data_IF_582434508366
#
_entry.id   IF_582434508366
#
_cell.length_a   1.000
_cell.length_b   1.000
_cell.length_c   1.000
_cell.angle_alpha   90.00
_cell.angle_beta   90.00
_cell.angle_gamma   90.00
#
_symmetry.space_group_name_H-M   'P 1'
#
loop_
_entity.id
_entity.type
_entity.pdbx_description
1 polymer ?
#
# COMPACT_ATOMS: atom_id res chain seq x y z
N UNK A 1 -9.52 23.72 -39.04
CA UNK A 1 -8.92 22.61 -38.09
C UNK A 1 -9.43 23.94 -36.57
N UNK A 2 -9.31 22.81 -36.17
CA UNK A 2 -10.93 22.73 -34.60
C UNK A 2 -10.06 22.90 -33.27
N UNK A 3 -9.99 23.88 -32.80
CA UNK A 3 -8.77 24.12 -31.47
C UNK A 3 -9.74 23.67 -30.41
N UNK A 4 -9.25 22.45 -30.20
CA UNK A 4 -9.55 21.79 -28.73
C UNK A 4 -9.47 22.10 -27.27
N UNK A 5 -9.12 23.88 -27.65
CA UNK A 5 -8.95 24.89 -26.34
C UNK A 5 -10.35 25.60 -26.63
N UNK A 6 -11.07 25.36 -27.48
CA UNK A 6 -12.20 26.57 -27.02
C UNK A 6 -12.93 26.17 -25.98
N UNK A 7 -12.56 24.98 -25.13
CA UNK A 7 -13.46 24.48 -24.00
C UNK A 7 -13.26 25.36 -22.27
N UNK A 8 -12.26 25.29 -22.80
CA UNK A 8 -11.42 25.84 -21.56
C UNK A 8 -11.21 27.14 -21.12
N UNK A 9 -11.75 28.04 -22.00
CA UNK A 9 -12.01 29.46 -21.66
C UNK A 9 -13.53 29.85 -21.42
N UNK A 10 -14.52 28.73 -22.09
CA UNK A 10 -15.82 28.49 -21.37
C UNK A 10 -15.94 27.95 -19.52
N UNK A 11 -14.91 27.35 -19.55
CA UNK A 11 -14.58 26.82 -17.70
C UNK A 11 -14.25 28.24 -17.14
N UNK A 12 -13.05 28.98 -17.44
CA UNK A 12 -12.82 30.03 -17.22
C UNK A 12 -14.06 30.96 -16.49
N UNK A 13 -15.05 31.31 -17.72
CA UNK A 13 -15.47 32.74 -17.78
C UNK A 13 -16.83 32.07 -16.84
N UNK A 14 -17.25 30.92 -16.32
CA UNK A 14 -18.36 30.54 -15.96
C UNK A 14 -19.22 30.31 -16.97
N UNK A 15 -19.19 30.00 -17.91
CA UNK A 15 -20.24 29.73 -18.68
C UNK A 15 -20.90 27.82 -19.22
N UNK A 16 -19.72 27.17 -17.89
CA UNK A 16 -19.73 25.52 -18.03
C UNK A 16 -20.83 25.18 -16.91
N UNK A 17 -21.41 24.92 -16.81
CA UNK A 17 -22.14 24.33 -15.61
C UNK A 17 -21.95 22.46 -15.61
N UNK A 18 -20.84 22.68 -14.84
CA UNK A 18 -20.96 20.64 -14.34
C UNK A 18 -21.65 20.30 -13.58
N UNK A 19 -22.92 19.43 -14.21
CA UNK A 19 -23.99 18.54 -12.87
C UNK A 19 -22.96 18.12 -12.16
N UNK A 20 -22.20 18.07 -10.88
CA UNK A 20 -21.65 17.75 -10.03
C UNK A 20 -23.16 16.32 -9.15
N UNK A 21 -23.81 16.97 -8.73
CA UNK A 21 -25.29 16.50 -8.04
C UNK A 21 -26.09 15.06 -8.40
N UNK A 22 -25.65 15.01 -10.06
CA UNK A 22 -26.43 14.51 -11.19
C UNK A 22 -25.68 13.55 -11.51
N UNK A 23 -24.56 13.07 -11.22
CA UNK A 23 -23.47 12.75 -11.41
C UNK A 23 -22.26 11.74 -10.61
N UNK A 24 -23.02 12.00 -9.34
CA UNK A 24 -22.37 11.50 -8.00
C UNK A 24 -22.45 10.02 -8.11
N UNK A 25 -23.14 9.48 -8.49
CA UNK A 25 -23.19 7.68 -9.17
C UNK A 25 -22.28 7.67 -9.63
N UNK A 26 -21.38 8.15 -10.00
CA UNK A 26 -20.08 7.80 -11.01
C UNK A 26 -19.35 7.44 -9.95
N UNK A 27 -19.03 8.99 -8.94
CA UNK A 27 -18.16 8.90 -7.92
C UNK A 27 -18.06 7.59 -6.73
N UNK A 28 -19.37 7.37 -6.70
CA UNK A 28 -19.75 6.33 -5.62
C UNK A 28 -19.77 5.36 -6.06
N UNK A 29 -19.56 4.73 -7.70
CA UNK A 29 -19.42 3.30 -8.09
C UNK A 29 -17.71 3.26 -8.42
N UNK A 30 -16.61 4.48 -8.89
CA UNK A 30 -15.62 4.51 -8.54
C UNK A 30 -15.14 4.33 -7.21
N UNK A 31 -15.77 4.90 -6.20
CA UNK A 31 -15.25 5.02 -4.88
C UNK A 31 -16.16 3.14 -4.12
N UNK A 32 -16.82 2.59 -4.61
CA UNK A 32 -17.05 1.15 -4.38
C UNK A 32 -16.31 0.17 -5.16
N UNK A 33 -16.10 0.48 -6.80
CA UNK A 33 -14.92 -0.47 -6.80
C UNK A 33 -13.50 -0.16 -6.17
N UNK A 34 -13.20 0.69 -5.78
CA UNK A 34 -11.46 0.46 -4.97
C UNK A 34 -11.91 0.38 -3.67
N UNK A 35 -13.23 0.16 -3.35
CA UNK A 35 -13.41 -0.69 -1.44
C UNK A 35 -13.04 -2.19 -1.58
N UNK A 36 -14.17 -2.45 -2.56
CA UNK A 36 -13.96 -3.64 -3.18
C UNK A 36 -12.67 -4.29 -3.62
N UNK A 37 -11.98 -3.93 -3.87
CA UNK A 37 -10.49 -4.34 -4.33
C UNK A 37 -9.85 -4.61 -3.21
N UNK A 38 -9.76 -3.31 -2.96
CA UNK A 38 -9.20 -3.28 -1.38
C UNK A 38 -9.23 -4.44 -0.56
N UNK A 39 -10.65 -4.55 0.02
CA UNK A 39 -11.13 -5.60 0.98
C UNK A 39 -10.73 -7.42 -0.10
N UNK A 40 -11.17 -7.21 -0.99
CA UNK A 40 -10.80 -8.44 -2.09
C UNK A 40 -9.75 -8.80 -2.23
N UNK A 41 -8.07 -7.58 -2.28
CA UNK A 41 -6.88 -7.85 -1.93
C UNK A 41 -6.58 -8.80 -0.66
N UNK A 42 -7.36 -8.17 0.43
CA UNK A 42 -6.87 -8.32 2.31
C UNK A 42 -7.29 -10.30 2.01
N UNK A 43 -8.55 -10.60 1.62
CA UNK A 43 -9.36 -11.81 1.59
C UNK A 43 -8.50 -12.57 1.35
N UNK A 44 -8.09 -12.09 -0.26
CA UNK A 44 -7.25 -13.28 -1.29
C UNK A 44 -5.46 -13.65 -0.84
N UNK A 45 -4.83 -12.55 -0.57
CA UNK A 45 -3.51 -12.65 0.16
C UNK A 45 -3.49 -13.12 1.46
N UNK A 46 -4.64 -12.60 2.25
CA UNK A 46 -4.23 -13.05 3.88
C UNK A 46 -3.99 -11.79 4.62
N UNK A 47 -3.80 -11.36 5.84
CA UNK A 47 -2.98 -10.66 6.19
C UNK A 47 -2.11 -11.28 7.09
N UNK A 48 -1.00 -9.84 6.46
CA UNK A 48 0.53 -10.25 7.46
C UNK A 48 0.17 -9.97 9.04
N UNK A 49 -0.49 -10.27 9.80
CA UNK A 49 -0.39 -10.52 11.07
C UNK A 49 0.85 -10.35 11.96
N UNK A 50 0.72 -9.60 12.51
CA UNK A 50 2.28 -9.28 13.27
C UNK A 50 2.53 -10.18 14.63
N UNK A 51 3.31 -10.03 15.18
CA UNK A 51 3.70 -10.50 16.48
C UNK A 51 3.00 -11.05 17.62
N UNK A 52 2.09 -9.45 17.45
CA UNK A 52 0.67 -9.52 18.62
C UNK A 52 -0.54 -10.97 18.69
N UNK A 53 -0.77 -10.96 16.81
CA UNK A 53 -1.90 -11.93 16.93
C UNK A 53 -1.23 -13.28 16.63
N UNK A 54 -0.03 -13.92 16.14
CA UNK A 54 0.29 -14.38 15.62
C UNK A 54 1.23 -15.47 16.96
N UNK A 55 1.43 -14.67 17.41
CA UNK A 55 2.89 -14.95 18.59
C UNK A 55 3.93 -15.30 18.05
N UNK A 56 5.27 -15.47 19.03
CA UNK A 56 6.79 -15.65 18.46
C UNK A 56 7.72 -14.38 19.02
N UNK A 57 8.31 -14.43 18.29
CA UNK A 57 9.79 -13.43 18.42
C UNK A 57 10.25 -12.36 17.42
N UNK A 58 10.36 -11.14 18.21
CA UNK A 58 10.94 -10.20 16.84
C UNK A 58 12.31 -9.70 17.14
N UNK A 59 13.34 -9.86 16.45
CA UNK A 59 14.50 -9.72 16.61
C UNK A 59 14.76 -8.38 15.49
N UNK A 60 15.37 -7.30 15.84
CA UNK A 60 15.60 -5.95 15.41
C UNK A 60 17.47 -6.11 15.25
N UNK A 61 17.57 -5.93 14.30
CA UNK A 61 19.39 -6.58 13.44
C UNK A 61 19.75 -5.07 13.30
N UNK A 62 21.07 -3.97 13.67
CA UNK A 62 21.21 -3.14 12.87
C UNK A 62 22.07 -3.60 11.99
N UNK A 63 21.38 -3.37 10.38
CA UNK A 63 22.11 -3.35 9.20
C UNK A 63 23.40 -2.83 8.99
N UNK A 64 23.47 -1.96 9.24
CA UNK A 64 25.04 -0.60 9.48
C UNK A 64 25.74 -0.75 10.46
N UNK A 65 26.06 -2.50 10.72
CA UNK A 65 27.61 -2.42 12.08
C UNK A 65 28.80 -1.86 11.37
N UNK A 66 29.43 -1.21 12.35
CA UNK A 66 30.87 -0.82 12.02
C UNK A 66 31.84 -1.73 11.33
N UNK A 67 31.16 -2.97 11.15
CA UNK A 67 31.95 -4.05 10.35
C UNK A 67 31.58 -4.61 9.25
N UNK A 68 30.57 -3.64 8.76
CA UNK A 68 29.77 -4.12 7.16
C UNK A 68 28.55 -4.54 7.48
N UNK A 69 27.61 -3.94 6.17
CA UNK A 69 26.29 -4.53 6.03
C UNK A 69 26.07 -5.75 6.21
N UNK A 70 25.18 -6.21 7.24
CA UNK A 70 25.18 -7.60 7.57
C UNK A 70 23.25 -7.51 7.09
N UNK A 71 23.28 -9.03 6.15
CA UNK A 71 22.33 -9.20 5.44
C UNK A 71 21.74 -10.11 6.31
N UNK A 72 20.06 -10.05 5.65
CA UNK A 72 19.16 -11.04 6.33
C UNK A 72 19.43 -12.94 6.77
N UNK A 73 20.27 -12.85 5.47
CA UNK A 73 20.49 -14.61 5.61
C UNK A 73 22.07 -14.58 6.91
N UNK A 74 22.80 -13.57 6.62
CA UNK A 74 23.81 -13.15 8.24
C UNK A 74 22.78 -13.37 9.75
N UNK A 75 22.08 -12.61 9.74
CA UNK A 75 21.65 -12.36 10.92
C UNK A 75 21.15 -14.52 11.39
N UNK A 76 19.91 -14.35 10.17
CA UNK A 76 19.76 -15.85 10.84
C UNK A 76 21.11 -16.77 10.90
N UNK A 77 22.13 -16.89 10.51
CA UNK A 77 23.22 -17.36 10.58
C UNK A 77 23.64 -17.53 12.00
N UNK A 78 24.22 -15.91 12.60
CA UNK A 78 24.07 -15.91 13.93
C UNK A 78 23.16 -16.62 14.86
N UNK A 79 21.48 -15.87 14.48
CA UNK A 79 20.86 -16.70 15.69
C UNK A 79 20.53 -18.50 15.67
N UNK A 80 20.36 -19.19 14.54
CA UNK A 80 21.20 -20.55 14.57
C UNK A 80 21.79 -20.71 14.96
N UNK A 81 22.96 -20.21 15.16
CA UNK A 81 24.52 -20.45 15.80
C UNK A 81 24.12 -20.63 17.16
N UNK A 82 23.33 -19.81 17.64
CA UNK A 82 23.22 -19.40 19.13
C UNK A 82 21.97 -20.31 19.65
N UNK A 83 21.50 -21.69 18.72
CA UNK A 83 19.83 -21.88 18.76
C UNK A 83 18.63 -21.15 19.16
N UNK A 84 19.17 -19.90 19.08
CA UNK A 84 17.56 -19.64 18.81
C UNK A 84 16.46 -19.52 17.50
N UNK A 85 15.17 -19.83 17.94
CA UNK A 85 14.82 -20.34 16.41
C UNK A 85 14.06 -19.13 15.25
N UNK A 86 14.77 -19.34 14.31
CA UNK A 86 14.66 -18.36 13.34
C UNK A 86 13.43 -18.42 12.48
N UNK A 87 12.70 -19.79 12.31
CA UNK A 87 12.15 -19.95 11.49
C UNK A 87 10.96 -18.90 11.21
N UNK A 88 10.53 -18.48 12.54
CA UNK A 88 9.21 -17.98 13.41
C UNK A 88 9.19 -16.45 12.85
N UNK A 89 10.33 -15.80 12.53
CA UNK A 89 10.66 -14.67 12.36
C UNK A 89 10.92 -14.17 10.37
#
# INVERSE_FOLDING_TARGET
MKTRFAGLGRLYRGETTFDFIGRRMIGFAVSLVIVVAGAGSLLIQGLELGIDFRGGVAWEVPSNSSAGELTDEDARAVLDANNIESTSA
#
